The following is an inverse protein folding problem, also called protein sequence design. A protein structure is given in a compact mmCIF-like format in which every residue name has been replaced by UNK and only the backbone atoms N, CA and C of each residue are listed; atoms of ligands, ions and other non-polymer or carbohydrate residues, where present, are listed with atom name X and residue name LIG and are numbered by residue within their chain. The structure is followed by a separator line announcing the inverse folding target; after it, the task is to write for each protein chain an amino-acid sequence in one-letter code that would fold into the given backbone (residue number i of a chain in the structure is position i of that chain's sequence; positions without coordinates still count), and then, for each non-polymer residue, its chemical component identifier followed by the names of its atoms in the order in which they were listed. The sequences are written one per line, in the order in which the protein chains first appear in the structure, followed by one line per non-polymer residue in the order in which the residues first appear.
data_IF_323979103730
#
_entry.id   IF_323979103730
#
_cell.length_a   1.000
_cell.length_b   1.000
_cell.length_c   1.000
_cell.angle_alpha   90.00
_cell.angle_beta   90.00
_cell.angle_gamma   90.00
#
_symmetry.space_group_name_H-M   'P 1'
#
loop_
_entity.id
_entity.type
_entity.pdbx_description
1 polymer ?
#
# COMPACT_ATOMS: atom_id res chain seq x y z
N UNK A 1 2.51 -0.58 7.19
CA UNK A 1 1.15 -1.54 6.34
C UNK A 1 2.73 -2.20 5.41
N UNK A 2 2.05 -3.47 6.00
CA UNK A 2 3.28 -4.75 5.23
C UNK A 2 2.25 -6.03 5.07
N UNK A 3 3.06 -7.22 3.99
CA UNK A 3 2.88 -7.54 3.23
C UNK A 3 3.18 -9.09 3.77
N UNK A 4 2.64 -9.57 4.24
CA UNK A 4 2.97 -10.98 5.12
C UNK A 4 1.78 -12.29 4.53
N UNK A 5 2.60 -13.30 4.36
CA UNK A 5 2.23 -14.41 3.33
C UNK A 5 2.16 -15.97 4.18
N UNK A 6 1.43 -16.67 4.71
CA UNK A 6 1.19 -18.21 4.90
C UNK A 6 3.37 -18.61 4.18
N UNK A 7 3.83 -19.38 4.58
CA UNK A 7 5.33 -19.79 4.49
C UNK A 7 4.83 -20.71 3.28
N UNK A 8 3.61 -21.18 2.82
CA UNK A 8 3.24 -22.68 1.94
C UNK A 8 2.39 -22.14 0.97
N UNK A 9 2.20 -20.19 0.95
CA UNK A 9 1.81 -19.63 0.04
C UNK A 9 0.30 -19.93 -0.52
N UNK A 10 -0.36 -20.40 0.35
CA UNK A 10 -1.78 -20.59 0.46
C UNK A 10 -2.63 -19.83 0.49
N UNK A 11 -1.95 -18.26 0.59
CA UNK A 11 -3.18 -17.58 0.52
C UNK A 11 -2.63 -15.95 -0.53
N UNK A 12 -1.75 -16.71 -1.63
CA UNK A 12 -0.62 -16.00 -2.27
C UNK A 12 -1.65 -15.88 -4.07
N UNK A 13 -1.85 -14.97 -4.39
CA UNK A 13 -2.33 -14.88 -5.46
C UNK A 13 -2.16 -16.06 -6.94
N UNK A 14 -2.96 -16.65 -7.39
CA UNK A 14 -2.57 -17.93 -7.62
C UNK A 14 -1.46 -17.59 -8.67
N UNK A 15 -1.34 -16.72 -9.58
CA UNK A 15 -0.18 -16.82 -10.53
C UNK A 15 1.12 -16.34 -9.51
N UNK A 16 1.26 -16.31 -8.33
CA UNK A 16 2.54 -15.89 -7.48
C UNK A 16 2.91 -16.92 -6.39
N UNK A 17 2.06 -17.85 -6.41
CA UNK A 17 1.92 -19.42 -5.55
C UNK A 17 3.30 -20.32 -6.36
N UNK A 18 3.73 -20.21 -7.44
CA UNK A 18 5.05 -20.61 -7.82
C UNK A 18 6.61 -20.04 -7.17
N UNK A 19 5.86 -19.05 -6.53
CA UNK A 19 7.58 -17.98 -5.45
C UNK A 19 7.46 -18.79 -4.56
N UNK A 20 6.49 -19.75 -4.12
CA UNK A 20 6.41 -20.42 -2.43
C UNK A 20 6.19 -21.77 -2.23
N UNK A 21 6.87 -22.34 -3.77
CA UNK A 21 7.22 -23.39 -3.50
C UNK A 21 8.37 -24.28 -2.96
N UNK A 22 8.25 -25.76 -2.44
CA UNK A 22 8.62 -26.45 -1.03
C UNK A 22 10.37 -26.21 -1.11
N UNK A 23 10.95 -25.98 -0.51
CA UNK A 23 12.07 -25.63 -0.73
C UNK A 23 12.56 -24.20 -0.59
N UNK A 24 11.63 -23.24 -0.80
CA UNK A 24 12.13 -21.82 -1.16
C UNK A 24 11.81 -20.96 -0.26
N UNK A 25 12.06 -19.74 0.33
CA UNK A 25 11.23 -18.65 1.10
C UNK A 25 10.46 -17.84 0.53
N UNK A 26 9.64 -17.80 0.67
CA UNK A 26 8.96 -17.34 -0.12
C UNK A 26 9.34 -15.46 -0.47
N UNK A 27 9.05 -15.09 -1.03
CA UNK A 27 9.50 -13.15 -0.78
C UNK A 27 8.80 -12.58 0.10
N UNK A 28 7.77 -12.29 0.58
CA UNK A 28 6.87 -11.80 1.64
C UNK A 28 6.59 -12.87 2.55
N UNK A 29 6.98 -14.29 2.65
CA UNK A 29 6.60 -15.59 3.98
C UNK A 29 7.36 -14.64 5.44
N UNK A 30 5.65 -14.97 5.93
CA UNK A 30 5.86 -14.66 7.21
C UNK A 30 7.16 -14.98 8.08
N UNK A 31 7.39 -14.12 8.78
CA UNK A 31 8.66 -14.06 9.91
C UNK A 31 10.19 -14.19 8.90
N UNK A 32 9.70 -14.44 7.09
CA UNK A 32 11.24 -13.93 6.80
C UNK A 32 11.69 -12.46 6.61
N UNK A 33 12.92 -12.23 6.11
CA UNK A 33 13.34 -10.53 6.07
C UNK A 33 12.76 -10.02 4.86
N UNK A 34 11.97 -10.65 3.69
CA UNK A 34 11.48 -10.16 2.90
C UNK A 34 9.96 -9.40 3.31
N UNK A 35 9.59 -9.98 4.27
CA UNK A 35 8.12 -9.65 4.77
C UNK A 35 8.19 -8.41 6.15
N UNK A 36 10.09 -7.98 6.27
CA UNK A 36 10.47 -7.01 7.17
C UNK A 36 10.35 -5.67 6.50
N UNK A 37 9.82 -4.42 7.15
CA UNK A 37 10.53 -2.84 6.65
C UNK A 37 11.46 -2.97 6.51
N UNK A 38 11.41 -2.42 5.19
CA UNK A 38 13.29 -1.90 4.77
C UNK A 38 13.45 -0.54 5.73
N UNK A 39 15.21 -0.08 5.90
CA UNK A 39 15.77 0.34 6.88
C UNK A 39 15.24 1.84 6.98
N UNK A 40 15.36 2.27 7.87
CA UNK A 40 15.02 3.59 7.93
C UNK A 40 12.97 3.60 8.46
N UNK A 41 12.66 2.99 7.83
CA UNK A 41 10.69 2.32 8.20
C UNK A 41 10.64 2.02 9.50
N UNK A 42 10.51 2.67 10.44
CA UNK A 42 10.34 2.13 11.46
C UNK A 42 8.98 2.78 11.97
N UNK A 43 8.42 1.52 12.38
CA UNK A 43 6.62 1.27 13.20
C UNK A 43 7.06 1.96 14.76
N UNK A 44 6.67 3.06 15.13
CA UNK A 44 6.81 3.90 16.62
C UNK A 44 5.57 3.37 17.31
N UNK A 45 5.76 3.74 18.40
CA UNK A 45 4.84 3.60 19.78
C UNK A 45 3.72 4.70 18.85
N UNK A 46 2.26 3.72 19.03
CA UNK A 46 1.01 4.45 18.37
C UNK A 46 0.97 4.46 17.48
N UNK A 47 1.75 3.73 16.23
CA UNK A 47 1.67 3.59 15.25
C UNK A 47 1.12 1.96 14.60
N UNK A 48 -0.25 1.95 13.96
CA UNK A 48 -0.92 0.38 13.86
C UNK A 48 -0.33 0.06 12.72
N UNK A 49 0.41 -1.24 12.80
CA UNK A 49 0.83 -2.20 12.00
C UNK A 49 -0.23 -3.01 11.36
N UNK A 50 -0.91 -2.86 10.25
CA UNK A 50 -1.61 -3.84 9.18
C UNK A 50 -0.79 -4.60 8.55
N UNK A 51 -1.09 -5.78 8.23
CA UNK A 51 -0.77 -6.89 7.75
C UNK A 51 -2.26 -7.17 6.98
N UNK A 52 -1.28 -7.44 5.34
CA UNK A 52 -2.00 -7.27 4.21
C UNK A 52 -1.70 -8.87 3.29
N UNK A 53 -2.87 -9.86 2.66
CA UNK A 53 -1.93 -10.95 1.80
C UNK A 53 -2.91 -10.41 0.38
N UNK A 54 -3.30 -8.94 0.04
CA UNK A 54 -3.72 -8.40 -1.16
C UNK A 54 -3.14 -7.26 -1.51
N UNK A 55 -3.69 -7.33 -2.61
CA UNK A 55 -2.86 -5.38 -3.33
C UNK A 55 -3.19 -4.59 -2.16
N UNK A 56 -5.13 -4.39 -2.49
CA UNK A 56 -5.79 -3.10 -1.24
C UNK A 56 -5.02 -3.45 0.21
N UNK A 57 -5.05 -2.58 0.61
CA UNK A 57 -4.91 -2.70 2.24
C UNK A 57 -6.10 -2.69 2.88
N UNK A 58 -7.43 -2.99 2.19
CA UNK A 58 -8.74 -2.21 2.76
C UNK A 58 -9.07 -4.16 2.62
N UNK A 59 -8.93 -4.60 1.76
CA UNK A 59 -9.42 -5.60 0.97
C UNK A 59 -9.36 -7.17 2.40
N UNK A 60 -10.05 -7.72 2.39
CA UNK A 60 -10.10 -8.45 4.13
C UNK A 60 -9.04 -8.17 4.73
N UNK A 61 -9.51 -6.76 5.39
CA UNK A 61 -8.67 -6.13 6.69
C UNK A 61 -9.54 -5.56 7.61
N UNK A 62 -8.89 -5.14 8.92
CA UNK A 62 -9.67 -4.13 9.62
C UNK A 62 -9.26 -2.73 9.35
N UNK A 63 -8.56 -2.40 8.20
CA UNK A 63 -8.03 -0.47 8.10
C UNK A 63 -9.60 0.34 8.20
N UNK A 64 -10.81 -0.12 7.07
CA UNK A 64 -11.50 0.52 6.98
C UNK A 64 -12.34 0.75 8.72
N UNK A 65 -12.64 0.11 9.17
CA UNK A 65 -13.39 -0.11 10.23
C UNK A 65 -12.66 0.71 11.81
N UNK A 66 -11.33 0.81 11.61
CA UNK A 66 -10.04 1.24 12.28
C UNK A 66 -10.30 2.45 12.15
N UNK A 67 -10.05 2.97 10.91
CA UNK A 67 -9.97 4.60 10.44
C UNK A 67 -11.08 5.23 11.04
N UNK A 68 -12.23 4.61 10.90
CA UNK A 68 -13.69 5.07 10.88
C UNK A 68 -13.66 5.21 12.45
N UNK A 69 -13.48 3.98 13.03
CA UNK A 69 -13.81 4.00 14.37
C UNK A 69 -12.81 5.67 15.03
N UNK A 70 -11.08 5.74 14.96
CA UNK A 70 -10.21 7.02 15.10
C UNK A 70 -11.18 8.13 13.91
N UNK A 71 -12.29 8.25 13.73
CA UNK A 71 -12.56 9.72 12.42
C UNK A 71 -11.49 10.11 11.69
N UNK A 72 -10.40 9.17 11.21
CA UNK A 72 -9.77 10.07 10.20
C UNK A 72 -10.44 9.30 8.82
N UNK A 73 -10.50 10.53 8.03
CA UNK A 73 -11.38 10.51 6.63
C UNK A 73 -10.33 10.90 5.27
N UNK A 74 -8.82 11.53 6.00
CA UNK A 74 -8.03 12.01 4.77
C UNK A 74 -6.91 11.25 4.85
N UNK A 75 -6.83 10.80 3.56
CA UNK A 75 -5.57 9.63 3.58
C UNK A 75 -4.72 9.74 2.60
N UNK A 76 -3.13 9.61 2.96
CA UNK A 76 -1.86 10.41 2.07
C UNK A 76 -1.38 8.60 1.84
N UNK A 77 -1.12 8.34 1.07
CA UNK A 77 -1.03 7.19 0.52
C UNK A 77 0.69 6.51 0.25
N UNK A 78 1.68 6.45 0.54
CA UNK A 78 2.89 6.05 -0.30
C UNK A 78 3.36 4.67 -0.04
N UNK A 79 4.44 4.43 -0.64
CA UNK A 79 5.23 3.20 -0.61
C UNK A 79 4.95 2.49 -2.09
N UNK A 80 4.81 0.99 -2.02
CA UNK A 80 5.27 0.17 -3.67
C UNK A 80 4.40 -0.62 -3.48
N UNK A 81 3.63 -1.25 -5.02
CA UNK A 81 4.34 -0.81 -5.86
C UNK A 81 2.99 -0.10 -6.64
N UNK A 82 3.02 1.33 -7.26
CA UNK A 82 2.05 1.88 -8.08
C UNK A 82 1.22 1.24 -8.76
N UNK A 83 0.98 0.41 -9.43
CA UNK A 83 -0.10 -0.17 -10.81
C UNK A 83 -0.98 -1.40 -9.33
N UNK A 84 -0.48 -1.23 -8.76
CA UNK A 84 -0.96 -2.52 -7.52
C UNK A 84 -1.63 -2.39 -6.11
N UNK A 85 -0.81 -2.57 -5.36
CA UNK A 85 -1.11 -2.10 -3.95
C UNK A 85 -1.00 -0.43 -3.80
N UNK A 86 -1.15 0.66 -4.66
CA UNK A 86 -0.98 1.71 -4.13
C UNK A 86 -2.48 2.02 -4.68
N UNK A 87 -2.19 2.03 -5.89
CA UNK A 87 -3.51 2.39 -7.05
C UNK A 87 -4.84 1.13 -6.30
N UNK A 88 -4.38 0.10 -6.24
CA UNK A 88 -6.16 -0.69 -5.36
C UNK A 88 -6.44 0.38 -4.04
N UNK A 89 -5.56 0.67 -3.06
CA UNK A 89 -5.38 0.86 -1.95
C UNK A 89 -6.72 2.40 -2.04
N UNK A 90 -5.90 3.25 -3.23
CA UNK A 90 -6.86 4.30 -3.81
C UNK A 90 -7.93 4.27 -3.97
N UNK A 91 -8.46 3.71 -5.22
CA UNK A 91 -9.23 3.18 -5.75
C UNK A 91 -10.17 2.98 -4.66
N UNK A 92 -10.00 2.04 -3.31
CA UNK A 92 -10.82 1.36 -2.95
C UNK A 92 -11.27 2.56 -1.47
N UNK A 93 -10.01 3.37 -1.56
CA UNK A 93 -10.34 4.67 -0.55
C UNK A 93 -11.59 5.54 -1.38
N UNK A 94 -11.15 5.92 -2.27
CA UNK A 94 -12.27 6.53 -2.67
C UNK A 94 -13.66 6.03 -2.86
N UNK A 95 -13.88 4.33 -3.40
CA UNK A 95 -14.58 3.89 -2.93
C UNK A 95 -15.46 4.08 -2.14
N UNK A 96 -14.74 3.79 -0.78
CA UNK A 96 -15.70 4.02 0.99
C UNK A 96 -15.72 5.68 0.86
N UNK A 97 -15.36 6.28 0.34
CA UNK A 97 -15.97 7.69 0.40
C UNK A 97 -14.99 8.36 1.51
N UNK A 98 -13.97 8.23 1.68
CA UNK A 98 -12.73 9.10 1.80
C UNK A 98 -12.68 10.50 1.45
N UNK A 99 -12.79 11.30 2.10
CA UNK A 99 -12.76 13.19 2.03
C UNK A 99 -11.71 13.20 1.53
N UNK A 100 -10.59 12.94 1.66
CA UNK A 100 -9.61 13.48 0.90
C UNK A 100 -8.67 12.03 0.59
N UNK A 101 -7.97 12.00 -0.24
CA UNK A 101 -6.75 10.83 -0.46
C UNK A 101 -5.89 11.59 -1.67
N UNK A 102 -4.94 11.66 -0.91
CA UNK A 102 -3.64 11.98 -1.75
C UNK A 102 -2.11 10.73 -2.03
N UNK A 103 -2.12 10.57 -2.99
CA UNK A 103 -0.84 9.79 -3.19
C UNK A 103 0.72 10.40 -3.36
N UNK A 104 1.96 10.28 -2.71
CA UNK A 104 2.76 11.34 -2.99
C UNK A 104 3.99 10.36 -3.52
N UNK A 105 3.58 11.45 -5.10
CA UNK A 105 4.26 11.12 -6.31
C UNK A 105 5.81 10.17 -6.29
N UNK A 106 6.71 11.03 -5.60
CA UNK A 106 8.17 10.88 -4.99
C UNK A 106 8.51 10.12 -4.32
N UNK A 107 7.48 9.54 -3.06
CA UNK A 107 7.35 8.24 -2.17
C UNK A 107 6.81 7.03 -2.97
N UNK A 108 6.32 7.32 -4.09
CA UNK A 108 5.94 5.89 -4.84
C UNK A 108 6.64 5.61 -6.10
N UNK A 109 6.61 4.00 -6.18
CA UNK A 109 7.85 3.85 -7.26
C UNK A 109 6.85 2.44 -8.05
N UNK A 110 7.09 2.40 -9.43
CA UNK A 110 6.88 1.14 -10.24
C UNK A 110 7.66 0.04 -10.92
N UNK A 111 7.88 -0.75 -11.41
CA UNK A 111 8.59 -1.29 -12.46
C UNK A 111 9.56 -0.81 -13.20
N UNK A 112 8.65 0.65 -13.86
CA UNK A 112 8.70 1.59 -14.77
C UNK A 112 8.51 2.84 -14.87
N UNK A 113 9.26 3.88 -15.32
CA UNK A 113 8.61 4.90 -14.75
C UNK A 113 7.49 5.82 -15.98
N UNK A 114 7.19 4.58 -16.83
CA UNK A 114 5.70 4.68 -17.71
C UNK A 114 5.14 4.16 -17.02
N UNK A 115 4.78 2.83 -16.27
CA UNK A 115 4.11 2.49 -15.36
C UNK A 115 3.76 3.36 -14.01
N UNK A 116 4.63 3.67 -13.86
CA UNK A 116 4.48 4.89 -12.60
C UNK A 116 3.17 5.98 -13.25
N UNK A 117 3.60 6.57 -14.42
CA UNK A 117 3.11 7.74 -14.60
C UNK A 117 1.37 7.40 -15.43
N UNK A 118 1.78 6.44 -15.71
CA UNK A 118 0.18 6.10 -16.32
C UNK A 118 -0.83 5.83 -15.34
N UNK A 119 -0.21 5.17 -14.34
CA UNK A 119 -1.50 4.83 -12.79
C UNK A 119 -1.21 6.61 -12.22
N UNK A 120 0.15 6.97 -12.29
CA UNK A 120 -0.70 8.12 -11.47
C UNK A 120 -1.41 9.53 -12.34
N UNK A 121 -1.67 9.63 -14.00
CA UNK A 121 -2.45 9.95 -14.67
C UNK A 121 -4.04 9.11 -14.45
N UNK A 122 -4.28 8.47 -13.84
CA UNK A 122 -5.39 7.39 -13.77
C UNK A 122 -6.12 7.82 -12.65
N UNK A 123 -5.28 7.84 -11.47
CA UNK A 123 -5.68 8.29 -9.84
C UNK A 123 -6.19 10.14 -9.96
N UNK A 124 -5.12 10.57 -10.93
CA UNK A 124 -5.54 12.03 -10.89
C UNK A 124 -6.89 12.59 -11.88
N UNK A 125 -7.10 11.19 -12.54
CA UNK A 125 -8.39 11.54 -13.60
C UNK A 125 -9.57 11.32 -13.03
N UNK A 126 -9.36 10.25 -11.20
CA UNK A 126 -10.81 10.25 -10.41
C UNK A 126 -10.60 11.29 -9.30
N UNK A 127 -9.62 12.11 -9.19
CA UNK A 127 -9.68 13.65 -8.98
C UNK A 127 -8.52 12.81 -7.28
N UNK A 128 -8.25 12.33 -7.62
CA UNK A 128 -6.88 12.18 -6.21
C UNK A 128 -5.56 13.04 -6.71
N UNK A 129 -5.74 13.64 -5.52
CA UNK A 129 -4.52 15.12 -5.38
C UNK A 129 -2.71 13.51 -5.59
N UNK A 130 -2.00 14.07 -6.11
CA UNK A 130 -0.60 13.10 -5.95
C UNK A 130 0.70 14.38 -6.23
N UNK A 131 0.70 15.02 -5.09
CA UNK A 131 1.73 15.73 -4.66
C UNK A 131 3.12 14.94 -4.48
N UNK A 132 3.48 16.05 -5.16
CA UNK A 132 5.27 15.68 -4.42
C UNK A 132 5.67 15.51 -2.87
N UNK A 133 6.29 14.94 -2.18
CA UNK A 133 6.47 14.70 -0.19
C UNK A 133 6.21 16.38 -0.50
N UNK A 134 7.32 17.26 -1.41
CA UNK A 134 7.67 18.71 -0.90
C UNK A 134 6.30 19.85 -0.99
N UNK A 135 5.51 19.58 -1.94
CA UNK A 135 4.40 20.06 -2.27
C UNK A 135 3.15 19.79 -0.92
N UNK A 136 3.02 18.36 -0.72
CA UNK A 136 2.23 18.30 0.69
C UNK A 136 2.83 18.99 1.82
N UNK A 137 3.89 19.11 1.75
CA UNK A 137 5.15 19.17 3.25
C UNK A 137 4.52 20.93 3.72
N UNK A 138 4.25 21.45 2.25
CA UNK A 138 4.29 22.75 2.31
C UNK A 138 3.02 23.33 2.54
N UNK A 139 1.81 22.05 2.36
CA UNK A 139 0.07 22.54 2.28
C UNK A 139 -0.19 22.53 3.36
N UNK A 140 0.63 21.69 4.14
CA UNK A 140 -0.20 20.69 5.90
C UNK A 140 0.48 21.19 6.78
N UNK A 141 1.91 21.99 6.53
CA UNK A 141 2.42 22.86 7.06
C UNK A 141 1.44 23.75 8.31
#
# INVERSE_FOLDING_TARGET
VVREHDPLGRDVEHFRRHLYAAGKVGPTAKGSVGAELVDGLVIKEGDYKLVKTRFSAFFATHLHSFLQGAGINKLVITGVQTPNCIRQTVFDAVALDYRSVSVIVDATAAASPEVHVANMFDMKNVGVATPTLQEWSKSNA
#
